data_IF_827777451194
#
_entry.id   IF_827777451194
#
_cell.length_a   1.000
_cell.length_b   1.000
_cell.length_c   1.000
_cell.angle_alpha   90.00
_cell.angle_beta   90.00
_cell.angle_gamma   90.00
#
_symmetry.space_group_name_H-M   'P 1'
#
loop_
_entity.id
_entity.type
_entity.pdbx_description
1 polymer ?
#
# COMPACT_ATOMS: atom_id res chain seq x y z
N UNK A 1 21.27 -76.65 0.79
CA UNK A 1 21.38 -75.34 1.18
C UNK A 1 19.82 -74.05 1.28
N UNK A 2 19.59 -73.46 1.49
CA UNK A 2 18.36 -72.35 1.50
C UNK A 2 18.67 -71.47 0.59
N UNK A 3 17.71 -71.48 -0.29
CA UNK A 3 18.10 -70.32 -1.64
C UNK A 3 17.61 -69.07 -1.13
N UNK A 4 18.23 -67.89 -2.05
CA UNK A 4 18.64 -66.73 -1.14
C UNK A 4 16.49 -66.09 -1.32
N UNK A 5 15.94 -66.91 -2.04
CA UNK A 5 14.71 -66.36 -2.06
C UNK A 5 13.79 -67.15 -0.90
N UNK A 6 14.35 -68.79 -0.47
CA UNK A 6 13.55 -68.50 0.88
C UNK A 6 13.73 -67.92 2.13
N UNK A 7 15.41 -67.40 2.01
CA UNK A 7 15.38 -66.56 3.07
C UNK A 7 14.92 -65.28 3.58
N UNK A 8 14.52 -64.77 2.14
CA UNK A 8 13.54 -63.80 2.11
C UNK A 8 12.26 -64.21 2.31
N UNK A 9 11.85 -64.91 1.50
CA UNK A 9 10.28 -65.59 1.89
C UNK A 9 10.09 -65.65 4.17
N UNK A 10 10.92 -66.17 4.39
CA UNK A 10 10.98 -66.50 5.97
C UNK A 10 11.41 -65.10 6.59
N UNK A 11 11.78 -63.97 6.05
CA UNK A 11 11.87 -62.50 7.06
C UNK A 11 10.74 -61.69 6.83
N UNK A 12 10.07 -62.02 5.49
CA UNK A 12 8.95 -61.28 4.83
C UNK A 12 7.80 -61.88 5.52
N UNK A 13 7.88 -63.35 5.96
CA UNK A 13 6.73 -64.25 7.05
C UNK A 13 6.59 -64.04 7.81
N UNK A 14 8.05 -63.68 8.94
CA UNK A 14 8.00 -63.24 10.31
C UNK A 14 7.36 -61.58 10.18
N UNK A 15 7.74 -60.94 9.54
CA UNK A 15 7.38 -59.50 10.02
C UNK A 15 5.89 -59.51 9.13
N UNK A 16 5.08 -60.32 8.54
CA UNK A 16 3.46 -60.30 8.28
C UNK A 16 3.26 -61.10 9.42
N UNK A 17 3.55 -62.13 10.42
CA UNK A 17 3.20 -62.55 11.44
C UNK A 17 2.95 -61.58 12.68
N UNK A 18 4.01 -60.55 12.64
CA UNK A 18 3.86 -59.37 13.68
C UNK A 18 2.68 -58.76 12.89
N UNK A 19 2.55 -58.69 12.14
CA UNK A 19 1.31 -58.03 11.73
C UNK A 19 0.02 -58.59 11.67
N UNK A 20 -0.01 -59.58 12.13
CA UNK A 20 -1.29 -60.60 12.14
C UNK A 20 -1.62 -61.23 10.97
N UNK A 21 -0.86 -61.06 9.47
CA UNK A 21 -1.26 -62.18 8.90
C UNK A 21 -0.59 -63.22 8.40
N UNK A 22 -1.79 -64.06 9.09
CA UNK A 22 -1.11 -65.88 9.35
C UNK A 22 -1.37 -66.87 8.37
N UNK A 23 -2.09 -65.72 6.99
CA UNK A 23 -2.81 -66.80 5.30
C UNK A 23 -1.40 -67.38 5.08
N UNK A 24 -1.27 -68.80 4.57
CA UNK A 24 -0.24 -69.52 3.83
C UNK A 24 -0.24 -68.55 2.64
N UNK A 25 1.23 -68.19 2.30
CA UNK A 25 1.99 -67.68 1.14
C UNK A 25 2.87 -68.04 0.24
N UNK A 26 2.40 -68.59 -0.89
CA UNK A 26 3.53 -69.23 -2.03
C UNK A 26 4.84 -68.13 -2.15
N UNK A 27 6.07 -68.77 -2.16
CA UNK A 27 7.39 -67.76 -2.53
C UNK A 27 7.38 -67.29 -3.78
N UNK A 28 5.97 -67.51 -4.59
CA UNK A 28 6.24 -66.64 -6.17
C UNK A 28 5.76 -65.04 -5.64
N UNK A 29 4.65 -65.11 -4.47
CA UNK A 29 4.78 -63.77 -4.45
C UNK A 29 5.66 -62.88 -3.50
N UNK A 30 6.74 -63.22 -2.87
CA UNK A 30 7.34 -62.55 -2.25
C UNK A 30 7.58 -61.10 -2.76
N UNK A 31 8.62 -61.12 -3.99
CA UNK A 31 8.90 -59.56 -4.73
C UNK A 31 7.93 -58.65 -4.65
N UNK A 32 6.55 -59.03 -4.75
CA UNK A 32 5.38 -58.41 -5.42
C UNK A 32 4.63 -57.39 -3.59
N UNK A 33 4.53 -58.68 -2.67
CA UNK A 33 4.77 -58.13 -1.25
C UNK A 33 5.57 -57.45 -0.57
N UNK A 34 6.90 -57.48 -1.45
CA UNK A 34 8.11 -56.80 -0.33
C UNK A 34 7.76 -54.83 -1.06
N UNK A 35 7.68 -54.69 -2.13
CA UNK A 35 7.34 -54.32 -2.99
C UNK A 35 6.12 -53.16 -2.80
N UNK A 36 5.02 -53.84 -2.03
CA UNK A 36 3.50 -53.29 -2.35
C UNK A 36 4.00 -52.57 -0.52
N UNK A 37 4.55 -53.60 0.17
CA UNK A 37 5.13 -52.83 2.02
C UNK A 37 6.39 -51.39 1.75
N UNK A 38 7.23 -51.67 1.01
CA UNK A 38 7.68 -50.90 0.28
C UNK A 38 7.40 -49.53 0.29
N UNK A 39 6.32 -49.54 -0.58
CA UNK A 39 5.62 -48.56 -1.64
C UNK A 39 4.72 -47.55 -0.25
N UNK A 40 3.51 -48.70 0.68
CA UNK A 40 2.98 -48.13 1.58
C UNK A 40 4.05 -47.45 2.22
N UNK A 41 5.11 -47.52 2.86
CA UNK A 41 5.54 -46.77 3.54
C UNK A 41 6.31 -45.87 3.14
N UNK A 42 6.80 -45.80 1.73
CA UNK A 42 6.79 -44.22 1.57
C UNK A 42 6.20 -43.88 1.51
N UNK A 43 4.64 -44.01 0.79
CA UNK A 43 3.99 -43.31 0.82
C UNK A 43 3.23 -42.80 2.14
N UNK A 44 3.27 -43.41 3.28
CA UNK A 44 2.86 -43.08 4.56
C UNK A 44 3.97 -41.90 4.95
N UNK A 45 4.84 -41.83 4.34
CA UNK A 45 6.28 -41.12 5.23
C UNK A 45 5.88 -39.40 4.18
N UNK A 46 6.30 -39.85 3.03
CA UNK A 46 5.62 -38.89 1.89
C UNK A 46 4.51 -37.95 2.77
N UNK A 47 3.32 -38.99 2.96
CA UNK A 47 2.14 -37.95 2.90
C UNK A 47 2.75 -37.06 4.55
N UNK A 48 3.01 -38.18 5.70
CA UNK A 48 3.23 -37.07 7.05
C UNK A 48 4.43 -35.74 6.50
N UNK A 49 5.18 -36.33 5.41
CA UNK A 49 5.75 -35.07 5.40
C UNK A 49 5.24 -33.68 4.56
N UNK A 50 4.66 -34.25 3.43
CA UNK A 50 4.10 -33.34 2.58
C UNK A 50 2.46 -32.72 3.60
N UNK A 51 2.55 -33.53 4.85
CA UNK A 51 1.28 -33.08 5.91
C UNK A 51 1.96 -32.07 6.66
N UNK A 52 3.09 -32.37 7.29
CA UNK A 52 4.21 -31.36 8.00
C UNK A 52 4.12 -29.92 7.48
N UNK A 53 4.80 -30.28 5.68
CA UNK A 53 5.02 -29.28 5.15
C UNK A 53 3.59 -27.99 4.92
N UNK A 54 2.48 -28.47 4.71
CA UNK A 54 1.46 -27.79 4.37
C UNK A 54 1.13 -27.01 5.84
N UNK A 55 1.42 -27.88 6.96
CA UNK A 55 1.04 -27.26 8.62
C UNK A 55 2.62 -25.72 8.82
N UNK A 56 3.58 -25.95 8.49
CA UNK A 56 4.84 -25.52 8.37
C UNK A 56 4.38 -23.82 7.57
N UNK A 57 3.79 -24.02 6.34
CA UNK A 57 3.52 -22.74 5.16
C UNK A 57 2.13 -22.12 5.53
N UNK A 58 1.59 -22.78 6.61
CA UNK A 58 0.18 -22.19 7.29
C UNK A 58 0.64 -21.68 8.59
N UNK A 59 1.78 -21.86 9.03
CA UNK A 59 2.17 -21.03 10.08
C UNK A 59 2.47 -19.86 9.54
N UNK A 60 3.79 -19.93 8.31
CA UNK A 60 4.46 -18.98 7.20
C UNK A 60 3.38 -17.83 7.09
N UNK A 61 2.35 -18.55 6.59
CA UNK A 61 1.45 -17.88 6.03
C UNK A 61 0.80 -16.08 7.05
N UNK A 62 0.24 -16.71 8.35
CA UNK A 62 0.00 -16.39 9.27
C UNK A 62 0.45 -15.35 9.94
N UNK A 63 2.35 -15.08 10.25
CA UNK A 63 3.16 -14.77 10.35
C UNK A 63 3.57 -13.55 9.22
N UNK A 64 3.15 -14.00 8.08
CA UNK A 64 3.20 -12.93 6.78
C UNK A 64 1.92 -11.89 7.54
N UNK A 65 1.27 -12.72 7.27
CA UNK A 65 -0.34 -11.68 7.05
C UNK A 65 0.00 -11.03 8.65
N UNK A 66 0.22 -11.85 9.63
CA UNK A 66 0.49 -10.45 11.32
C UNK A 66 1.25 -9.59 10.74
N UNK A 67 2.23 -9.42 9.70
CA UNK A 67 3.62 -8.32 10.02
C UNK A 67 2.96 -7.64 8.54
N UNK A 68 1.96 -7.95 7.61
CA UNK A 68 1.33 -7.15 6.87
C UNK A 68 0.64 -5.84 7.67
N UNK A 69 -0.01 -6.44 8.72
CA UNK A 69 -1.28 -5.66 9.40
C UNK A 69 -0.72 -3.80 9.81
N UNK A 70 0.37 -4.29 10.17
CA UNK A 70 1.12 -3.14 10.77
C UNK A 70 1.60 -1.76 9.59
N UNK A 71 1.84 -2.83 8.63
CA UNK A 71 2.51 -1.66 7.00
C UNK A 71 0.67 -1.42 6.15
N UNK A 72 -0.10 -2.13 6.26
CA UNK A 72 -1.34 -1.69 5.64
C UNK A 72 -1.91 -0.59 7.00
N UNK A 73 -1.63 -0.46 8.17
CA UNK A 73 -2.38 0.64 8.87
C UNK A 73 -1.07 2.21 8.30
N UNK A 74 -0.06 1.79 8.50
CA UNK A 74 0.34 2.74 8.30
C UNK A 74 0.27 3.43 6.64
N UNK A 75 0.74 2.72 5.80
CA UNK A 75 -0.07 2.78 4.83
C UNK A 75 -1.47 3.71 4.46
N UNK A 76 -2.79 2.96 5.22
CA UNK A 76 -3.68 4.08 5.50
C UNK A 76 -3.80 4.87 6.02
N UNK A 77 -2.86 5.61 6.86
CA UNK A 77 -2.23 6.65 7.73
C UNK A 77 -2.10 7.90 6.73
N UNK A 78 -0.65 7.09 6.07
CA UNK A 78 0.31 7.95 5.30
C UNK A 78 -0.54 8.50 4.47
N UNK A 79 -1.49 8.01 3.50
CA UNK A 79 -3.02 8.38 2.46
C UNK A 79 -3.54 9.16 3.11
N UNK A 80 -4.15 9.15 4.42
CA UNK A 80 -4.80 10.36 4.73
C UNK A 80 -3.71 11.15 4.50
N UNK A 81 -2.68 11.71 5.79
CA UNK A 81 -2.16 12.92 5.74
C UNK A 81 -1.51 13.39 4.50
N UNK A 82 -1.33 12.40 3.63
CA UNK A 82 -0.89 12.88 2.05
C UNK A 82 -2.11 13.74 1.27
N UNK A 83 -3.53 13.27 1.29
CA UNK A 83 -4.53 14.11 1.05
C UNK A 83 -4.99 14.98 1.67
N UNK A 84 -5.02 15.12 3.14
CA UNK A 84 -5.60 16.42 3.76
C UNK A 84 -3.64 17.42 3.15
N UNK A 85 -3.00 16.91 2.99
CA UNK A 85 -1.37 18.09 2.80
C UNK A 85 -1.93 18.50 1.45
N UNK A 86 -2.72 17.86 0.27
CA UNK A 86 -2.87 17.98 -0.54
C UNK A 86 -3.77 18.98 -0.52
N UNK A 87 -4.92 18.80 -0.17
CA UNK A 87 -6.52 19.69 0.09
C UNK A 87 -5.89 21.22 0.69
N UNK A 88 -4.74 21.05 1.69
CA UNK A 88 -4.07 22.20 2.65
C UNK A 88 -3.26 22.91 1.22
N UNK A 89 -2.80 22.29 0.56
CA UNK A 89 -1.45 23.12 -0.68
C UNK A 89 -2.58 24.13 -1.46
N UNK A 90 -3.81 23.14 -1.86
CA UNK A 90 -4.39 23.72 -3.00
C UNK A 90 -5.45 24.62 -2.72
N UNK A 91 -5.58 24.86 -1.29
CA UNK A 91 -6.64 25.81 -0.42
C UNK A 91 -5.16 27.13 -0.50
N UNK A 92 -3.73 26.75 0.07
CA UNK A 92 -3.24 27.97 -0.05
C UNK A 92 -2.55 28.24 -1.13
N UNK A 93 -2.48 27.53 -2.25
CA UNK A 93 -2.17 28.66 -3.87
C UNK A 93 -3.64 29.20 -4.39
N UNK A 94 -4.32 29.42 -3.37
CA UNK A 94 -5.96 30.09 -4.41
C UNK A 94 -6.12 31.29 -3.13
N UNK A 95 -6.09 31.00 -2.03
CA UNK A 95 -5.87 32.49 -0.82
C UNK A 95 -4.50 33.03 -1.50
N UNK A 96 -3.33 32.40 -1.96
CA UNK A 96 -2.26 33.58 -2.12
C UNK A 96 -2.92 34.40 -3.87
N UNK A 97 -3.54 33.32 -4.63
CA UNK A 97 -4.22 33.83 -5.82
C UNK A 97 -5.09 35.50 -5.74
N UNK A 98 -5.82 34.92 -4.44
CA UNK A 98 -7.03 36.46 -3.98
C UNK A 98 -5.69 37.66 -3.67
N UNK A 99 -5.09 37.15 -2.50
CA UNK A 99 -4.11 37.83 -2.27
C UNK A 99 -3.44 39.10 -3.12
N UNK A 100 -2.84 38.40 -4.62
CA UNK A 100 -2.66 38.73 -5.61
C UNK A 100 -3.46 39.62 -6.21
N UNK A 101 -4.72 39.35 -6.23
CA UNK A 101 -5.70 40.41 -7.16
C UNK A 101 -5.92 41.80 -6.05
N UNK A 102 -5.73 40.98 -4.44
CA UNK A 102 -6.52 42.18 -3.90
C UNK A 102 -5.32 43.17 -3.52
N UNK A 103 -3.92 42.58 -4.19
CA UNK A 103 -2.95 44.19 -3.96
C UNK A 103 -2.84 44.73 -5.55
N UNK A 104 -3.58 44.31 -6.33
CA UNK A 104 -3.60 45.05 -7.49
C UNK A 104 -4.85 46.05 -7.99
N UNK A 105 -5.52 45.17 -7.10
CA UNK A 105 -7.05 46.28 -7.06
C UNK A 105 -6.47 47.51 -6.05
N UNK A 106 -5.66 47.48 -4.98
CA UNK A 106 -5.44 48.63 -4.22
C UNK A 106 -4.29 49.29 -4.87
N UNK A 107 -3.65 48.54 -5.62
CA UNK A 107 -3.04 50.18 -6.53
C UNK A 107 -3.39 50.09 -7.41
N UNK A 108 -4.17 50.02 -7.74
CA UNK A 108 -5.10 50.46 -9.01
C UNK A 108 -5.73 51.75 -8.49
N UNK A 109 -6.69 51.55 -7.08
CA UNK A 109 -7.62 52.84 -6.69
C UNK A 109 -6.40 53.89 -5.94
N UNK A 110 -5.44 53.36 -5.68
CA UNK A 110 -4.23 54.14 -5.30
C UNK A 110 -3.74 55.45 -6.80
N UNK A 111 -3.39 54.78 -7.47
CA UNK A 111 -3.21 55.56 -9.01
C UNK A 111 -4.53 56.38 -9.58
N UNK A 112 -5.52 55.63 -8.96
CA UNK A 112 -6.78 56.67 -9.53
C UNK A 112 -6.81 58.03 -8.62
N UNK A 113 -6.97 57.48 -7.66
CA UNK A 113 -7.22 59.20 -6.14
C UNK A 113 -5.62 60.06 -6.70
N UNK A 114 -4.64 59.43 -7.00
CA UNK A 114 -3.33 60.09 -7.30
C UNK A 114 -3.74 60.81 -8.47
N UNK A 115 -4.29 60.46 -9.59
CA UNK A 115 -4.46 60.90 -10.56
C UNK A 115 -5.99 62.10 -10.48
N UNK A 116 -6.95 61.90 -9.60
CA UNK A 116 -8.22 62.59 -9.43
C UNK A 116 -7.51 63.55 -8.70
N UNK A 117 -6.68 63.77 -7.79
CA UNK A 117 -5.71 64.73 -7.62
C UNK A 117 -4.94 65.36 -8.15
N UNK A 118 -4.38 65.16 -9.13
CA UNK A 118 -4.08 66.03 -10.00
C UNK A 118 -4.77 66.88 -10.96
N UNK A 119 -5.74 66.21 -10.94
CA UNK A 119 -7.34 67.04 -12.25
C UNK A 119 -7.44 67.72 -11.42
N UNK A 120 -8.14 67.63 -9.51
CA UNK A 120 -8.22 68.74 -9.06
C UNK A 120 -7.88 70.05 -9.15
N UNK A 121 -6.13 69.56 -8.62
CA UNK A 121 -5.07 70.45 -8.74
C UNK A 121 -5.30 71.11 -9.88
N UNK A 122 -5.05 70.74 -11.40
CA UNK A 122 -4.98 71.39 -12.52
C UNK A 122 -6.22 72.07 -12.60
N UNK A 123 -7.05 71.92 -12.33
CA UNK A 123 -8.72 72.74 -12.23
C UNK A 123 -8.43 73.92 -11.22
N UNK A 124 -8.30 73.63 -10.04
CA UNK A 124 -8.21 74.69 -9.12
C UNK A 124 -6.90 75.82 -9.49
N UNK A 125 -6.01 75.30 -10.16
CA UNK A 125 -5.07 76.04 -10.67
C UNK A 125 -5.62 77.00 -12.38
N UNK A 126 -6.09 76.24 -12.96
CA UNK A 126 -6.37 76.72 -13.93
C UNK A 126 -7.89 77.86 -13.77
N UNK A 127 -8.36 77.56 -12.83
CA UNK A 127 -10.06 78.87 -11.69
C UNK A 127 -8.81 79.82 -11.31
N UNK A 128 -7.47 79.69 -10.87
CA UNK A 128 -7.07 80.52 -10.12
C UNK A 128 -5.88 81.90 -11.35
N UNK A 129 -5.93 81.10 -12.45
CA UNK A 129 -5.21 81.57 -13.01
C UNK A 129 -5.92 82.76 -14.04
N UNK A 130 -7.72 82.12 -14.08
CA UNK A 130 -8.40 82.55 -15.35
C UNK A 130 -9.49 83.68 -14.74
N UNK A 131 -9.59 83.49 -13.32
CA UNK A 131 -10.40 84.84 -12.77
C UNK A 131 -9.91 86.02 -12.53
N UNK A 132 -10.56 87.48 -13.33
CA UNK A 132 -10.46 88.09 -13.54
C UNK A 132 -10.89 89.28 -12.03
N UNK A 133 -9.41 89.54 -10.96
CA UNK A 133 -10.56 90.47 -9.96
C UNK A 133 -11.38 91.80 -10.72
N UNK A 134 -12.61 90.96 -10.83
CA UNK A 134 -13.47 92.28 -10.96
C UNK A 134 -14.29 92.12 -9.42
N UNK A 135 -13.87 93.29 -8.85
CA UNK A 135 -14.71 93.90 -8.35
C UNK A 135 -13.92 95.04 -7.26
N UNK A 136 -13.79 96.19 -7.93
CA UNK A 136 -13.78 98.07 -7.29
C UNK A 136 -14.28 98.06 -6.05
N UNK A 137 -13.67 98.49 -5.34
CA UNK A 137 -14.19 100.15 -3.99
C UNK A 137 -12.92 100.92 -3.34
N UNK A 138 -13.25 101.71 -4.04
CA UNK A 138 -12.48 103.04 -3.54
C UNK A 138 -11.30 103.10 -3.25
N UNK A 139 -10.40 103.75 -3.88
CA UNK A 139 -10.64 105.42 -4.06
C UNK A 139 -10.29 105.91 -5.23
#
# INVERSE_FOLDING_TARGET
MASAVELRFLVLRKELHKLGFKEPLGLESVPLVEKLCSDLVHMTENWHNAKQEVAKSLKEARNVDTALEPVQTDNRRLVRENNELHLKFEFLHKVQALEKVGSIKSDKIAQLQEKNMEAVNTFFVFCTVKLPAKNSLQV
#
